data_IF_666483779484
#
_entry.id   IF_666483779484
#
_cell.length_a   1.000
_cell.length_b   1.000
_cell.length_c   1.000
_cell.angle_alpha   90.00
_cell.angle_beta   90.00
_cell.angle_gamma   90.00
#
_symmetry.space_group_name_H-M   'P 1'
#
loop_
_entity.id
_entity.type
_entity.pdbx_description
1 polymer ?
2 polymer ?
3 non-polymer ?
#
loop_
_entity_poly.entity_id
_entity_poly.type
_entity_poly.pdbx_seq_one_letter_code
_entity_poly.pdbx_strand_id
2 'polyribonucleotide' 'GGCCAGGUAGCUCAGUUGGUAGAGCACUGGACUGAAAAUCCAGGUGUCGGCGGUUCGAUUCCGCCCCUGGCCAC' ?
#
# COMPACT_ATOMS: atom_id res chain seq x y z
N UNK A 1 -29.05 12.21 6.52
CA UNK A 1 -29.76 12.37 7.78
C UNK A 1 -28.89 13.13 8.79
N UNK A 2 -27.61 13.21 8.47
CA UNK A 2 -26.64 13.88 9.34
C UNK A 2 -26.96 15.36 9.53
N UNK A 3 -27.30 16.04 8.44
CA UNK A 3 -27.63 17.45 8.48
C UNK A 3 -28.86 17.75 9.33
N UNK A 4 -29.84 16.85 9.26
CA UNK A 4 -31.07 16.97 10.04
C UNK A 4 -30.79 16.89 11.54
N UNK A 5 -30.07 15.84 11.94
CA UNK A 5 -29.72 15.64 13.34
C UNK A 5 -28.83 16.78 13.85
N UNK A 6 -27.94 17.25 12.98
CA UNK A 6 -27.06 18.37 13.31
C UNK A 6 -27.85 19.65 13.48
N UNK A 7 -28.97 19.75 12.76
CA UNK A 7 -29.85 20.91 12.89
C UNK A 7 -30.64 20.84 14.20
N UNK A 8 -31.14 19.64 14.52
CA UNK A 8 -31.90 19.43 15.75
C UNK A 8 -31.06 19.74 16.98
N UNK A 9 -29.79 19.36 16.93
CA UNK A 9 -28.86 19.60 18.04
C UNK A 9 -28.25 20.99 17.94
N UNK A 10 -28.59 21.71 16.89
CA UNK A 10 -28.05 23.04 16.67
C UNK A 10 -26.54 23.02 16.50
N UNK A 11 -26.05 22.04 15.76
CA UNK A 11 -24.61 21.86 15.57
C UNK A 11 -24.19 22.11 14.14
N UNK A 12 -22.88 22.00 13.90
CA UNK A 12 -22.32 22.13 12.56
C UNK A 12 -21.35 20.99 12.29
N UNK A 13 -21.66 20.16 11.30
CA UNK A 13 -20.81 19.02 10.97
C UNK A 13 -20.25 19.17 9.55
N UNK A 14 -19.09 18.59 9.31
CA UNK A 14 -18.45 18.70 8.00
C UNK A 14 -17.71 17.43 7.61
N UNK A 15 -17.74 17.10 6.32
CA UNK A 15 -16.87 16.05 5.80
C UNK A 15 -15.48 16.65 5.65
N UNK A 16 -14.46 15.90 6.05
CA UNK A 16 -13.13 16.50 6.20
C UNK A 16 -11.98 15.57 5.80
N UNK A 17 -10.96 16.15 5.18
CA UNK A 17 -9.71 15.45 4.94
C UNK A 17 -9.63 14.77 3.58
N UNK A 18 -8.85 13.70 3.51
CA UNK A 18 -8.67 12.94 2.29
C UNK A 18 -9.97 12.48 1.69
N UNK A 19 -10.96 12.22 2.55
CA UNK A 19 -12.30 11.85 2.10
C UNK A 19 -12.83 12.88 1.11
N UNK A 20 -12.67 14.16 1.46
CA UNK A 20 -13.01 15.24 0.54
C UNK A 20 -12.16 15.16 -0.71
N UNK A 21 -10.85 14.99 -0.51
CA UNK A 21 -9.91 14.92 -1.63
C UNK A 21 -10.35 13.86 -2.63
N UNK A 22 -10.55 12.63 -2.16
CA UNK A 22 -11.01 11.53 -2.99
C UNK A 22 -12.33 11.86 -3.69
N UNK A 23 -13.17 12.64 -3.01
CA UNK A 23 -14.44 13.05 -3.60
C UNK A 23 -14.17 14.00 -4.76
N UNK A 24 -13.24 14.92 -4.57
CA UNK A 24 -12.89 15.88 -5.60
C UNK A 24 -12.05 15.22 -6.67
N UNK A 25 -11.46 14.07 -6.34
CA UNK A 25 -10.69 13.28 -7.29
C UNK A 25 -11.58 12.25 -7.97
N UNK A 26 -12.86 12.26 -7.62
CA UNK A 26 -13.84 11.37 -8.24
C UNK A 26 -13.83 9.97 -7.69
N UNK A 27 -12.95 9.71 -6.73
CA UNK A 27 -12.84 8.39 -6.12
C UNK A 27 -13.76 8.25 -4.92
N UNK A 28 -14.71 7.32 -5.02
CA UNK A 28 -15.63 7.08 -3.92
C UNK A 28 -15.06 6.11 -2.90
N UNK A 29 -15.17 6.47 -1.63
CA UNK A 29 -14.68 5.63 -0.55
C UNK A 29 -15.80 5.31 0.44
N UNK A 30 -15.63 4.23 1.19
CA UNK A 30 -16.64 3.80 2.16
C UNK A 30 -16.32 4.30 3.57
N UNK A 31 -15.21 5.01 3.71
CA UNK A 31 -14.81 5.55 5.01
C UNK A 31 -14.94 7.06 5.01
N UNK A 32 -15.85 7.58 5.83
CA UNK A 32 -16.11 9.02 5.88
C UNK A 32 -15.67 9.63 7.21
N UNK A 33 -14.90 10.70 7.11
CA UNK A 33 -14.40 11.42 8.27
C UNK A 33 -15.16 12.72 8.50
N UNK A 34 -15.74 12.87 9.68
CA UNK A 34 -16.52 14.04 10.04
C UNK A 34 -15.85 14.86 11.13
N UNK A 35 -15.92 16.18 10.99
CA UNK A 35 -15.52 17.09 12.05
C UNK A 35 -16.75 17.84 12.53
N UNK A 36 -16.99 17.79 13.84
CA UNK A 36 -18.20 18.35 14.41
C UNK A 36 -17.91 19.45 15.43
N UNK A 37 -18.49 20.64 15.18
CA UNK A 37 -18.49 21.70 16.18
C UNK A 37 -19.60 21.39 17.18
N UNK A 38 -19.23 21.23 18.45
CA UNK A 38 -20.14 20.67 19.44
C UNK A 38 -19.78 19.21 19.65
N UNK A 39 -20.59 18.49 20.42
CA UNK A 39 -20.28 17.11 20.76
C UNK A 39 -20.55 16.16 19.59
N UNK A 40 -19.50 15.46 19.15
CA UNK A 40 -19.62 14.50 18.06
C UNK A 40 -20.15 13.16 18.55
N UNK A 41 -19.84 12.84 19.81
CA UNK A 41 -20.23 11.56 20.38
C UNK A 41 -21.74 11.37 20.36
N UNK A 42 -22.48 12.34 20.89
CA UNK A 42 -23.94 12.28 20.93
C UNK A 42 -24.54 12.26 19.53
N UNK A 43 -23.87 12.94 18.59
CA UNK A 43 -24.31 12.96 17.20
C UNK A 43 -24.22 11.54 16.62
N UNK A 44 -23.08 10.90 16.84
CA UNK A 44 -22.84 9.55 16.36
C UNK A 44 -23.81 8.55 17.00
N UNK A 45 -24.04 8.73 18.30
CA UNK A 45 -24.96 7.87 19.04
C UNK A 45 -26.39 8.00 18.51
N UNK A 46 -26.79 9.23 18.21
CA UNK A 46 -28.13 9.49 17.71
C UNK A 46 -28.30 8.94 16.31
N UNK A 47 -27.30 9.15 15.46
CA UNK A 47 -27.33 8.64 14.10
C UNK A 47 -27.37 7.12 14.09
N UNK A 48 -26.61 6.51 14.98
CA UNK A 48 -26.58 5.05 15.09
C UNK A 48 -27.91 4.53 15.63
N UNK A 49 -28.52 5.32 16.50
CA UNK A 49 -29.79 4.94 17.11
C UNK A 49 -30.94 4.99 16.10
N UNK A 50 -30.96 6.03 15.28
CA UNK A 50 -32.01 6.19 14.28
C UNK A 50 -31.96 5.10 13.21
N UNK A 51 -30.75 4.78 12.76
CA UNK A 51 -30.55 3.71 11.78
C UNK A 51 -30.54 2.35 12.45
N UNK A 52 -30.55 2.35 13.78
CA UNK A 52 -30.61 1.12 14.55
C UNK A 52 -29.39 0.24 14.40
N UNK A 53 -28.21 0.83 14.55
CA UNK A 53 -26.97 0.07 14.48
C UNK A 53 -26.09 0.33 15.70
N UNK A 54 -25.12 -0.55 15.91
CA UNK A 54 -24.22 -0.41 17.05
C UNK A 54 -23.33 0.83 16.94
N UNK A 55 -22.89 1.34 18.07
CA UNK A 55 -22.03 2.52 18.10
C UNK A 55 -20.79 2.26 18.96
N UNK A 56 -19.66 2.82 18.55
CA UNK A 56 -18.40 2.65 19.26
C UNK A 56 -17.83 3.99 19.70
N UNK A 57 -18.21 4.43 20.92
CA UNK A 57 -17.77 5.70 21.50
C UNK A 57 -16.34 5.67 22.04
N UNK A 58 -15.67 6.80 21.90
CA UNK A 58 -14.34 7.02 22.45
C UNK A 58 -14.30 8.42 23.07
N UNK A 59 -14.71 8.52 24.34
CA UNK A 59 -14.83 9.78 25.08
C UNK A 59 -13.49 10.52 25.24
N UNK A 60 -12.43 9.79 25.57
CA UNK A 60 -11.14 10.41 25.83
C UNK A 60 -10.56 10.99 24.54
N UNK A 61 -10.74 10.29 23.43
CA UNK A 61 -10.32 10.78 22.13
C UNK A 61 -11.32 11.80 21.60
N UNK A 62 -12.57 11.67 22.04
CA UNK A 62 -13.64 12.56 21.62
C UNK A 62 -14.18 12.20 20.25
N UNK A 63 -14.03 10.93 19.88
CA UNK A 63 -14.47 10.47 18.57
C UNK A 63 -15.38 9.26 18.70
N UNK A 64 -16.12 8.93 17.65
CA UNK A 64 -16.99 7.76 17.68
C UNK A 64 -17.11 7.11 16.31
N UNK A 65 -17.18 5.78 16.28
CA UNK A 65 -17.26 5.05 15.02
C UNK A 65 -18.55 4.25 14.91
N UNK A 66 -19.19 4.33 13.76
CA UNK A 66 -20.42 3.56 13.52
C UNK A 66 -20.49 3.10 12.06
N UNK A 67 -20.99 1.89 11.84
CA UNK A 67 -21.03 1.34 10.49
C UNK A 67 -22.46 1.18 9.98
N UNK A 68 -22.76 1.87 8.89
CA UNK A 68 -24.06 1.75 8.23
C UNK A 68 -23.89 1.12 6.85
N UNK A 69 -24.34 -0.12 6.71
CA UNK A 69 -24.12 -0.86 5.47
C UNK A 69 -22.64 -1.09 5.24
N UNK A 70 -22.16 -0.68 4.07
CA UNK A 70 -20.73 -0.74 3.77
C UNK A 70 -20.04 0.57 4.16
N UNK A 71 -20.83 1.57 4.53
CA UNK A 71 -20.28 2.86 4.94
C UNK A 71 -19.72 2.82 6.35
N UNK A 72 -18.45 3.19 6.49
CA UNK A 72 -17.82 3.32 7.79
C UNK A 72 -17.74 4.80 8.16
N UNK A 73 -18.45 5.18 9.22
CA UNK A 73 -18.54 6.58 9.60
C UNK A 73 -17.75 6.88 10.88
N UNK A 74 -16.90 7.89 10.81
CA UNK A 74 -16.16 8.36 11.98
C UNK A 74 -16.49 9.82 12.30
N UNK A 75 -16.99 10.07 13.49
CA UNK A 75 -17.28 11.44 13.93
C UNK A 75 -16.23 11.92 14.93
N UNK A 76 -15.63 13.06 14.66
CA UNK A 76 -14.57 13.61 15.50
C UNK A 76 -14.83 15.05 15.89
N UNK A 77 -14.75 15.35 17.19
CA UNK A 77 -14.95 16.71 17.66
C UNK A 77 -13.79 17.60 17.24
N UNK A 78 -14.11 18.82 16.82
CA UNK A 78 -13.10 19.77 16.36
C UNK A 78 -12.07 20.09 17.45
N UNK A 79 -10.80 20.06 17.07
CA UNK A 79 -9.71 20.34 18.00
C UNK A 79 -8.60 21.12 17.33
N UNK A 80 -8.05 22.09 18.04
CA UNK A 80 -6.98 22.94 17.51
C UNK A 80 -5.62 22.25 17.57
N UNK A 81 -5.51 21.26 18.46
CA UNK A 81 -4.24 20.57 18.68
C UNK A 81 -4.41 19.06 18.64
N UNK A 82 -3.35 18.36 18.28
CA UNK A 82 -3.37 16.91 18.17
C UNK A 82 -3.26 16.26 19.55
N UNK A 93 -11.90 25.69 25.81
CA UNK A 93 -12.33 26.52 24.70
C UNK A 93 -12.66 25.66 23.47
N UNK A 94 -13.85 25.91 22.88
CA UNK A 94 -14.29 25.18 21.68
C UNK A 94 -13.45 25.55 20.46
N UNK A 95 -13.09 24.55 19.67
CA UNK A 95 -12.25 24.78 18.50
C UNK A 95 -13.08 24.91 17.23
N UNK A 96 -12.78 25.94 16.44
CA UNK A 96 -13.43 26.13 15.15
C UNK A 96 -12.95 25.11 14.14
N UNK A 97 -13.73 24.91 13.09
CA UNK A 97 -13.37 24.00 12.01
C UNK A 97 -12.00 24.33 11.43
N UNK A 98 -11.79 25.63 11.17
CA UNK A 98 -10.55 26.12 10.59
C UNK A 98 -9.32 25.69 11.39
N UNK A 99 -9.42 25.77 12.71
CA UNK A 99 -8.33 25.35 13.58
C UNK A 99 -8.10 23.85 13.45
N UNK A 100 -9.18 23.10 13.24
CA UNK A 100 -9.08 21.65 13.10
C UNK A 100 -8.44 21.29 11.77
N UNK A 101 -8.65 22.12 10.76
CA UNK A 101 -8.11 21.88 9.43
C UNK A 101 -6.65 22.33 9.31
N UNK A 102 -6.27 23.35 10.07
CA UNK A 102 -4.93 23.92 9.92
C UNK A 102 -3.85 23.05 10.58
N UNK A 103 -4.27 22.11 11.42
CA UNK A 103 -3.33 21.21 12.07
C UNK A 103 -2.95 20.04 11.18
N UNK A 104 -3.55 19.98 9.99
CA UNK A 104 -3.33 18.85 9.10
C UNK A 104 -2.11 19.06 8.23
N UNK A 105 -1.84 18.11 7.33
CA UNK A 105 -0.58 18.09 6.58
C UNK A 105 -0.58 19.00 5.36
N UNK A 106 -1.32 18.62 4.32
CA UNK A 106 -1.24 19.31 3.03
C UNK A 106 -2.56 19.97 2.65
N UNK A 107 -2.47 20.97 1.77
CA UNK A 107 -3.61 21.79 1.38
C UNK A 107 -4.76 20.97 0.78
N UNK A 108 -4.42 19.92 0.04
CA UNK A 108 -5.45 19.08 -0.58
C UNK A 108 -6.17 18.24 0.47
N UNK A 109 -5.51 18.01 1.61
CA UNK A 109 -6.13 17.29 2.72
C UNK A 109 -6.72 18.23 3.77
N UNK A 110 -6.63 19.53 3.51
CA UNK A 110 -7.06 20.54 4.49
C UNK A 110 -8.47 21.08 4.24
N UNK A 111 -9.15 20.56 3.22
CA UNK A 111 -10.46 21.11 2.85
C UNK A 111 -11.63 20.39 3.52
N UNK A 112 -12.84 20.90 3.30
CA UNK A 112 -14.02 20.36 3.94
C UNK A 112 -15.30 20.62 3.13
N UNK A 113 -16.29 19.75 3.32
CA UNK A 113 -17.58 19.88 2.65
C UNK A 113 -18.72 19.86 3.67
N UNK A 114 -19.49 20.94 3.73
CA UNK A 114 -20.51 21.10 4.75
C UNK A 114 -21.75 20.23 4.51
N UNK A 115 -22.13 19.46 5.52
CA UNK A 115 -23.33 18.64 5.47
C UNK A 115 -24.53 19.31 6.14
N UNK A 116 -24.34 20.54 6.62
CA UNK A 116 -25.44 21.29 7.23
C UNK A 116 -26.46 21.68 6.18
N UNK A 117 -27.73 21.50 6.50
CA UNK A 117 -28.82 21.61 5.52
C UNK A 117 -28.92 22.96 4.80
N UNK A 118 -28.53 24.04 5.47
CA UNK A 118 -28.64 25.36 4.85
C UNK A 118 -27.60 25.59 3.77
N UNK A 119 -26.33 25.34 4.09
CA UNK A 119 -25.22 25.54 3.16
C UNK A 119 -24.85 24.27 2.40
N UNK A 120 -25.67 23.23 2.53
CA UNK A 120 -25.34 21.88 2.08
C UNK A 120 -24.78 21.83 0.67
N UNK A 121 -23.66 21.13 0.53
CA UNK A 121 -22.99 20.97 -0.76
C UNK A 121 -21.80 21.88 -0.91
N UNK A 122 -21.61 22.77 0.05
CA UNK A 122 -20.54 23.76 -0.03
C UNK A 122 -19.19 23.18 0.38
N UNK A 123 -18.19 23.42 -0.47
CA UNK A 123 -16.81 23.04 -0.17
C UNK A 123 -16.09 24.18 0.54
N UNK A 124 -15.55 23.91 1.73
CA UNK A 124 -14.86 24.94 2.49
C UNK A 124 -13.35 24.81 2.36
N UNK A 125 -12.75 25.73 1.61
CA UNK A 125 -11.30 25.73 1.43
C UNK A 125 -10.69 27.05 1.89
N UNK A 126 -9.97 26.99 3.01
CA UNK A 126 -9.29 28.17 3.54
C UNK A 126 -7.92 28.42 2.90
N UNK A 127 -7.16 27.35 2.72
CA UNK A 127 -5.74 27.46 2.38
C UNK A 127 -5.47 27.38 0.88
N UNK A 128 -6.53 27.27 0.09
CA UNK A 128 -6.37 27.18 -1.35
C UNK A 128 -6.00 25.78 -1.81
N UNK A 129 -6.50 24.78 -1.09
CA UNK A 129 -6.25 23.39 -1.44
C UNK A 129 -6.86 22.99 -2.77
N UNK A 130 -7.92 23.68 -3.15
CA UNK A 130 -8.59 23.42 -4.42
C UNK A 130 -7.68 23.78 -5.58
N UNK A 131 -6.98 24.90 -5.45
CA UNK A 131 -6.05 25.35 -6.47
C UNK A 131 -4.89 24.37 -6.62
N UNK A 132 -4.29 23.99 -5.49
CA UNK A 132 -3.18 23.06 -5.49
C UNK A 132 -3.58 21.69 -6.03
N UNK A 133 -4.83 21.31 -5.77
CA UNK A 133 -5.37 20.07 -6.32
C UNK A 133 -5.53 20.22 -7.83
N UNK A 134 -5.91 21.41 -8.25
CA UNK A 134 -6.08 21.73 -9.67
C UNK A 134 -4.72 21.85 -10.37
N UNK A 135 -3.73 22.36 -9.64
CA UNK A 135 -2.39 22.55 -10.19
C UNK A 135 -1.47 21.36 -9.94
N UNK A 136 -2.04 20.30 -9.37
CA UNK A 136 -1.29 19.09 -9.05
C UNK A 136 -0.11 19.40 -8.13
N UNK A 137 -0.38 20.11 -7.05
CA UNK A 137 0.68 20.56 -6.15
C UNK A 137 0.54 20.01 -4.74
N UNK A 138 1.61 19.41 -4.23
CA UNK A 138 1.67 19.00 -2.83
C UNK A 138 2.31 20.12 -2.03
N UNK A 139 1.53 20.76 -1.17
CA UNK A 139 1.99 21.94 -0.45
C UNK A 139 1.63 21.88 1.03
N UNK A 140 2.61 22.17 1.87
CA UNK A 140 2.39 22.20 3.32
C UNK A 140 1.65 23.46 3.74
N UNK A 141 0.96 23.39 4.88
CA UNK A 141 0.21 24.53 5.39
C UNK A 141 1.13 25.53 6.07
N UNK A 142 2.19 25.04 6.70
CA UNK A 142 3.14 25.88 7.41
C UNK A 142 4.55 25.33 7.30
N UNK A 143 5.56 26.22 7.37
CA UNK A 143 6.97 25.84 7.26
C UNK A 143 7.41 24.79 8.27
N UNK A 144 6.77 24.76 9.43
CA UNK A 144 7.16 23.84 10.50
C UNK A 144 6.51 22.47 10.38
N UNK A 145 5.74 22.26 9.33
CA UNK A 145 4.95 21.04 9.13
C UNK A 145 5.76 19.74 9.24
N UNK A 146 6.87 19.67 8.50
CA UNK A 146 7.69 18.47 8.51
C UNK A 146 8.39 18.28 9.86
N UNK A 147 8.68 19.39 10.53
CA UNK A 147 9.32 19.33 11.84
C UNK A 147 8.33 18.82 12.89
N UNK A 148 7.07 19.21 12.75
CA UNK A 148 6.01 18.74 13.64
C UNK A 148 5.85 17.23 13.54
N UNK A 149 5.65 16.75 12.32
CA UNK A 149 5.45 15.32 12.07
C UNK A 149 6.35 14.86 10.92
N UNK A 150 7.57 14.41 11.24
CA UNK A 150 8.55 13.91 10.27
C UNK A 150 8.00 12.79 9.38
N UNK A 151 7.04 12.04 9.89
CA UNK A 151 6.40 10.97 9.12
C UNK A 151 5.84 11.52 7.81
N UNK A 152 5.33 12.74 7.85
CA UNK A 152 4.77 13.40 6.68
C UNK A 152 5.74 13.44 5.51
N UNK A 153 7.04 13.47 5.82
CA UNK A 153 8.08 13.44 4.79
C UNK A 153 7.83 12.30 3.81
N UNK A 154 7.51 11.13 4.36
CA UNK A 154 7.14 9.99 3.52
C UNK A 154 5.81 10.26 2.84
N UNK A 155 4.82 10.63 3.65
CA UNK A 155 3.44 10.79 3.18
C UNK A 155 3.35 11.63 1.92
N UNK A 156 3.96 12.82 1.96
CA UNK A 156 3.98 13.71 0.82
C UNK A 156 4.42 12.97 -0.42
N UNK A 157 5.61 12.36 -0.34
CA UNK A 157 6.15 11.59 -1.45
C UNK A 157 5.13 10.56 -1.90
N UNK A 158 4.59 9.83 -0.93
CA UNK A 158 3.60 8.80 -1.21
C UNK A 158 2.44 9.40 -2.01
N UNK A 159 1.93 10.53 -1.53
CA UNK A 159 0.84 11.19 -2.23
C UNK A 159 1.32 11.63 -3.61
N UNK A 160 2.51 12.22 -3.64
CA UNK A 160 3.09 12.68 -4.90
C UNK A 160 3.28 11.49 -5.83
N UNK A 161 3.39 10.30 -5.25
CA UNK A 161 3.49 9.08 -6.02
C UNK A 161 2.14 8.69 -6.60
N UNK A 162 1.10 8.75 -5.78
CA UNK A 162 -0.22 8.27 -6.20
C UNK A 162 -0.90 9.21 -7.17
N UNK A 163 -0.99 10.49 -6.79
CA UNK A 163 -1.75 11.46 -7.56
C UNK A 163 -0.93 12.05 -8.70
N UNK A 164 0.33 11.65 -8.78
CA UNK A 164 1.27 12.21 -9.76
C UNK A 164 1.35 13.73 -9.63
N UNK A 165 1.42 14.21 -8.40
CA UNK A 165 1.57 15.63 -8.14
C UNK A 165 3.04 16.00 -8.00
N UNK A 166 3.30 17.28 -7.78
CA UNK A 166 4.67 17.75 -7.58
C UNK A 166 4.76 18.61 -6.33
N UNK A 167 5.89 18.50 -5.64
CA UNK A 167 6.14 19.31 -4.45
C UNK A 167 6.43 20.75 -4.84
N UNK A 168 5.82 21.70 -4.14
CA UNK A 168 6.12 23.10 -4.36
C UNK A 168 7.54 23.37 -3.90
N UNK A 169 8.15 24.43 -4.45
CA UNK A 169 9.52 24.80 -4.10
C UNK A 169 9.69 24.94 -2.59
N UNK A 170 8.73 25.63 -1.97
CA UNK A 170 8.69 25.76 -0.52
C UNK A 170 8.71 24.39 0.14
N UNK A 171 7.67 23.61 -0.11
CA UNK A 171 7.51 22.28 0.48
C UNK A 171 8.73 21.38 0.23
N UNK A 172 9.30 21.47 -0.97
CA UNK A 172 10.46 20.67 -1.31
C UNK A 172 11.67 21.06 -0.48
N UNK A 173 11.95 22.36 -0.40
CA UNK A 173 13.06 22.85 0.40
C UNK A 173 12.88 22.47 1.87
N UNK A 174 11.66 22.62 2.37
CA UNK A 174 11.35 22.27 3.74
C UNK A 174 11.56 20.79 4.01
N UNK A 175 11.20 19.95 3.04
CA UNK A 175 11.37 18.51 3.16
C UNK A 175 12.84 18.14 3.20
N UNK A 176 13.62 18.69 2.27
CA UNK A 176 15.05 18.43 2.22
C UNK A 176 15.72 18.87 3.53
N UNK A 177 15.36 20.05 4.00
CA UNK A 177 15.87 20.57 5.27
C UNK A 177 15.51 19.62 6.41
N UNK A 178 14.28 19.13 6.40
CA UNK A 178 13.80 18.22 7.43
C UNK A 178 14.60 16.92 7.47
N UNK A 179 14.89 16.38 6.29
CA UNK A 179 15.66 15.15 6.20
C UNK A 179 17.12 15.38 6.62
N UNK A 180 17.67 16.51 6.21
CA UNK A 180 19.04 16.86 6.56
C UNK A 180 19.27 16.99 8.07
N UNK A 181 18.22 17.30 8.80
CA UNK A 181 18.31 17.43 10.25
C UNK A 181 18.29 16.05 10.92
N UNK A 182 18.04 15.01 10.12
CA UNK A 182 17.99 13.66 10.63
C UNK A 182 16.76 13.41 11.48
N UNK A 183 15.72 14.19 11.22
CA UNK A 183 14.46 14.07 11.97
C UNK A 183 13.78 12.74 11.68
N UNK A 184 14.18 12.11 10.58
CA UNK A 184 13.60 10.82 10.19
C UNK A 184 14.01 9.74 11.17
N UNK A 185 15.17 9.90 11.79
CA UNK A 185 15.64 8.97 12.80
C UNK A 185 14.95 9.21 14.15
N UNK A 186 14.64 10.48 14.42
CA UNK A 186 13.99 10.85 15.67
C UNK A 186 12.53 10.42 15.71
N UNK A 187 11.90 10.34 14.53
CA UNK A 187 10.51 9.95 14.42
C UNK A 187 10.28 8.52 14.92
N UNK A 188 9.08 8.25 15.45
CA UNK A 188 8.72 6.91 15.92
C UNK A 188 8.85 5.87 14.80
N UNK A 189 9.49 4.75 15.12
CA UNK A 189 9.75 3.69 14.14
C UNK A 189 8.46 3.14 13.56
N UNK A 190 7.46 2.95 14.41
CA UNK A 190 6.20 2.37 14.01
C UNK A 190 5.44 3.17 12.98
N UNK A 191 5.39 4.48 13.16
CA UNK A 191 4.68 5.36 12.24
C UNK A 191 5.32 5.33 10.85
N UNK A 192 6.65 5.34 10.83
CA UNK A 192 7.41 5.30 9.57
C UNK A 192 7.21 3.97 8.86
N UNK A 193 7.38 2.88 9.61
CA UNK A 193 7.21 1.54 9.05
C UNK A 193 5.80 1.39 8.49
N UNK A 194 4.82 1.89 9.22
CA UNK A 194 3.43 1.84 8.78
C UNK A 194 3.21 2.67 7.52
N UNK A 195 3.93 3.79 7.43
CA UNK A 195 3.87 4.65 6.25
C UNK A 195 4.39 3.91 5.04
N UNK A 196 5.48 3.17 5.23
CA UNK A 196 6.06 2.38 4.16
C UNK A 196 5.10 1.26 3.76
N UNK A 197 4.46 0.65 4.74
CA UNK A 197 3.47 -0.40 4.49
C UNK A 197 2.33 0.15 3.66
N UNK A 198 1.94 1.40 3.93
CA UNK A 198 0.92 2.06 3.13
C UNK A 198 1.45 2.33 1.73
N UNK A 199 2.74 2.64 1.63
CA UNK A 199 3.36 2.97 0.36
C UNK A 199 3.38 1.79 -0.60
N UNK A 200 3.81 0.63 -0.11
CA UNK A 200 3.97 -0.54 -0.97
C UNK A 200 2.64 -1.05 -1.53
N UNK A 201 1.54 -0.68 -0.89
CA UNK A 201 0.22 -1.10 -1.34
C UNK A 201 -0.23 -0.32 -2.57
N UNK A 202 0.45 0.78 -2.84
CA UNK A 202 0.13 1.62 -4.00
C UNK A 202 0.54 0.93 -5.31
N UNK A 203 -0.21 1.19 -6.37
CA UNK A 203 0.12 0.68 -7.69
C UNK A 203 1.21 1.54 -8.32
N UNK A 204 1.26 2.79 -7.90
CA UNK A 204 2.27 3.74 -8.37
C UNK A 204 3.48 3.76 -7.46
N UNK A 205 3.52 2.81 -6.52
CA UNK A 205 4.54 2.72 -5.49
C UNK A 205 5.97 2.79 -6.02
N UNK A 206 6.18 2.38 -7.27
CA UNK A 206 7.51 2.48 -7.89
C UNK A 206 7.97 3.94 -8.00
N UNK A 207 7.05 4.81 -8.39
CA UNK A 207 7.34 6.24 -8.46
C UNK A 207 7.63 6.79 -7.06
N UNK A 208 6.90 6.27 -6.07
CA UNK A 208 7.13 6.63 -4.68
C UNK A 208 8.55 6.24 -4.28
N UNK A 209 9.01 5.10 -4.79
CA UNK A 209 10.38 4.65 -4.54
C UNK A 209 11.38 5.56 -5.22
N UNK A 210 11.01 6.06 -6.39
CA UNK A 210 11.83 7.03 -7.10
C UNK A 210 11.98 8.30 -6.27
N UNK A 211 10.90 8.70 -5.62
CA UNK A 211 10.93 9.86 -4.74
C UNK A 211 11.72 9.58 -3.48
N UNK A 212 11.68 8.33 -3.01
CA UNK A 212 12.42 7.91 -1.83
C UNK A 212 13.92 7.95 -2.13
N UNK A 213 14.29 7.57 -3.34
CA UNK A 213 15.67 7.60 -3.78
C UNK A 213 16.15 9.03 -3.97
N UNK A 214 15.28 9.84 -4.58
CA UNK A 214 15.60 11.22 -4.89
C UNK A 214 15.91 12.03 -3.62
N UNK A 215 15.05 11.88 -2.62
CA UNK A 215 15.23 12.61 -1.37
C UNK A 215 15.94 11.79 -0.29
N UNK A 216 16.34 10.57 -0.65
CA UNK A 216 17.22 9.73 0.17
C UNK A 216 16.69 9.46 1.58
N UNK A 217 15.41 9.16 1.68
CA UNK A 217 14.80 8.86 2.97
C UNK A 217 15.06 7.43 3.43
N UNK A 218 15.17 6.50 2.49
CA UNK A 218 15.39 5.09 2.80
C UNK A 218 16.73 4.87 3.48
N UNK A 219 17.71 5.69 3.14
CA UNK A 219 19.02 5.63 3.79
C UNK A 219 18.89 5.92 5.28
N UNK A 220 18.01 6.85 5.61
CA UNK A 220 17.76 7.22 6.99
C UNK A 220 16.94 6.15 7.71
N UNK A 221 15.86 5.71 7.07
CA UNK A 221 14.99 4.71 7.67
C UNK A 221 15.67 3.36 7.81
N UNK A 222 16.16 2.84 6.69
CA UNK A 222 16.80 1.52 6.69
C UNK A 222 18.31 1.64 6.91
N UNK A 223 18.83 0.85 7.84
CA UNK A 223 20.25 0.88 8.17
C UNK A 223 21.06 -0.03 7.26
N UNK A 224 22.02 0.55 6.55
CA UNK A 224 22.89 -0.20 5.67
C UNK A 224 22.43 -0.18 4.21
N UNK A 225 21.29 0.45 3.96
CA UNK A 225 20.72 0.50 2.62
C UNK A 225 21.33 1.61 1.78
N UNK A 226 21.74 1.26 0.57
CA UNK A 226 22.27 2.24 -0.38
C UNK A 226 21.74 1.96 -1.78
N UNK A 227 21.62 3.01 -2.59
CA UNK A 227 21.09 2.88 -3.94
C UNK A 227 22.16 2.62 -4.99
N UNK A 228 21.89 1.67 -5.87
CA UNK A 228 22.74 1.42 -7.03
C UNK A 228 21.89 1.23 -8.28
N UNK A 229 22.54 1.04 -9.42
CA UNK A 229 21.83 0.95 -10.69
C UNK A 229 21.19 -0.42 -10.92
N UNK A 230 21.88 -1.46 -10.49
CA UNK A 230 21.41 -2.83 -10.67
C UNK A 230 20.05 -3.05 -10.00
N UNK A 231 19.91 -2.51 -8.80
CA UNK A 231 18.66 -2.62 -8.05
C UNK A 231 17.53 -1.89 -8.76
N UNK A 232 17.83 -0.71 -9.29
CA UNK A 232 16.84 0.11 -9.98
C UNK A 232 16.35 -0.58 -11.25
N UNK A 233 17.30 -1.06 -12.05
CA UNK A 233 16.97 -1.79 -13.27
C UNK A 233 16.19 -3.06 -12.94
N UNK A 234 16.52 -3.68 -11.82
CA UNK A 234 15.77 -4.82 -11.32
C UNK A 234 14.34 -4.42 -10.97
N UNK A 235 14.17 -3.19 -10.48
CA UNK A 235 12.85 -2.69 -10.11
C UNK A 235 11.99 -2.42 -11.33
N UNK A 236 12.62 -1.93 -12.41
CA UNK A 236 11.88 -1.67 -13.64
C UNK A 236 11.56 -2.97 -14.39
N UNK A 237 12.51 -3.89 -14.38
CA UNK A 237 12.27 -5.22 -14.94
C UNK A 237 11.12 -5.90 -14.20
N UNK A 238 11.16 -5.78 -12.87
CA UNK A 238 10.09 -6.31 -12.03
C UNK A 238 8.78 -5.60 -12.33
N UNK A 239 8.86 -4.32 -12.69
CA UNK A 239 7.69 -3.55 -13.10
C UNK A 239 7.06 -4.19 -14.33
N UNK A 240 7.89 -4.48 -15.33
CA UNK A 240 7.41 -5.13 -16.55
C UNK A 240 6.79 -6.50 -16.26
N UNK A 241 7.51 -7.31 -15.50
CA UNK A 241 7.04 -8.64 -15.12
C UNK A 241 5.69 -8.58 -14.41
N UNK A 242 5.58 -7.66 -13.45
CA UNK A 242 4.35 -7.45 -12.71
C UNK A 242 3.23 -7.03 -13.64
N UNK A 243 3.55 -6.17 -14.61
CA UNK A 243 2.56 -5.74 -15.60
C UNK A 243 2.01 -6.93 -16.38
N UNK A 244 2.91 -7.72 -16.96
CA UNK A 244 2.50 -8.89 -17.74
C UNK A 244 1.70 -9.91 -16.93
N UNK A 245 2.21 -10.21 -15.74
CA UNK A 245 1.58 -11.19 -14.85
C UNK A 245 0.20 -10.74 -14.39
N UNK A 246 0.07 -9.46 -14.08
CA UNK A 246 -1.20 -8.88 -13.69
C UNK A 246 -2.09 -8.63 -14.90
N UNK A 247 -1.53 -8.84 -16.09
CA UNK A 247 -2.31 -8.73 -17.32
C UNK A 247 -2.97 -10.05 -17.67
N UNK A 248 -2.15 -11.05 -18.01
CA UNK A 248 -2.69 -12.34 -18.46
C UNK A 248 -3.15 -13.22 -17.30
N UNK A 249 -2.35 -13.27 -16.25
CA UNK A 249 -2.58 -14.16 -15.11
C UNK A 249 -3.38 -13.53 -13.99
N UNK A 250 -3.98 -12.36 -14.26
CA UNK A 250 -4.56 -11.48 -13.25
C UNK A 250 -5.44 -12.16 -12.19
N UNK A 251 -6.03 -13.30 -12.53
CA UNK A 251 -6.77 -14.08 -11.54
C UNK A 251 -5.85 -14.63 -10.45
N UNK A 252 -4.56 -14.73 -10.76
CA UNK A 252 -3.56 -15.29 -9.84
C UNK A 252 -2.83 -14.25 -9.01
N UNK A 253 -3.26 -12.99 -9.10
CA UNK A 253 -2.55 -11.87 -8.48
C UNK A 253 -2.25 -12.03 -6.99
N UNK A 254 -1.06 -11.57 -6.59
CA UNK A 254 -0.67 -11.49 -5.19
C UNK A 254 -0.23 -10.05 -4.91
N UNK A 255 0.31 -9.80 -3.72
CA UNK A 255 0.78 -8.46 -3.42
C UNK A 255 2.15 -8.22 -4.06
N UNK A 256 2.19 -7.26 -4.97
CA UNK A 256 3.37 -7.00 -5.79
C UNK A 256 4.43 -6.13 -5.11
N UNK A 257 3.99 -5.19 -4.29
CA UNK A 257 4.90 -4.26 -3.64
C UNK A 257 5.97 -4.95 -2.82
N UNK A 258 5.61 -6.05 -2.19
CA UNK A 258 6.54 -6.83 -1.37
C UNK A 258 7.70 -7.34 -2.21
N UNK A 259 7.45 -7.61 -3.49
CA UNK A 259 8.51 -8.05 -4.39
C UNK A 259 9.54 -6.94 -4.59
N UNK A 260 9.05 -5.73 -4.83
CA UNK A 260 9.92 -4.55 -4.93
C UNK A 260 10.72 -4.39 -3.65
N UNK A 261 10.04 -4.57 -2.51
CA UNK A 261 10.70 -4.45 -1.22
C UNK A 261 11.80 -5.51 -1.06
N UNK A 262 11.58 -6.68 -1.65
CA UNK A 262 12.58 -7.75 -1.62
C UNK A 262 13.77 -7.39 -2.49
N UNK A 263 13.48 -6.76 -3.64
CA UNK A 263 14.54 -6.33 -4.54
C UNK A 263 15.42 -5.26 -3.88
N UNK A 264 14.79 -4.36 -3.14
CA UNK A 264 15.50 -3.28 -2.47
C UNK A 264 16.50 -3.77 -1.44
N UNK A 265 16.08 -4.73 -0.62
CA UNK A 265 16.89 -5.22 0.49
C UNK A 265 17.73 -6.44 0.10
N UNK A 266 17.70 -6.81 -1.17
CA UNK A 266 18.42 -7.98 -1.66
C UNK A 266 19.92 -7.96 -1.34
N UNK A 267 20.53 -6.79 -1.51
CA UNK A 267 21.97 -6.66 -1.28
C UNK A 267 22.31 -6.43 0.19
N UNK A 268 21.28 -6.25 1.01
CA UNK A 268 21.46 -6.06 2.45
C UNK A 268 21.85 -7.36 3.13
N UNK A 269 22.45 -7.23 4.31
CA UNK A 269 22.77 -8.40 5.13
C UNK A 269 21.50 -9.11 5.57
N UNK A 270 21.59 -10.42 5.78
CA UNK A 270 20.43 -11.22 6.14
C UNK A 270 19.85 -10.81 7.50
N UNK A 271 20.72 -10.34 8.39
CA UNK A 271 20.29 -9.92 9.72
C UNK A 271 19.40 -8.68 9.63
N UNK A 272 19.89 -7.65 8.97
CA UNK A 272 19.14 -6.41 8.79
C UNK A 272 17.86 -6.64 7.97
N UNK A 273 17.94 -7.57 7.03
CA UNK A 273 16.78 -7.90 6.20
C UNK A 273 15.70 -8.59 7.00
N UNK A 274 16.08 -9.59 7.77
CA UNK A 274 15.13 -10.32 8.61
C UNK A 274 14.54 -9.41 9.68
N UNK A 275 15.37 -8.52 10.22
CA UNK A 275 14.93 -7.56 11.23
C UNK A 275 13.94 -6.56 10.64
N UNK A 276 14.23 -6.09 9.43
CA UNK A 276 13.36 -5.13 8.75
C UNK A 276 12.02 -5.76 8.41
N UNK A 277 12.05 -6.96 7.84
CA UNK A 277 10.82 -7.69 7.55
C UNK A 277 10.07 -8.03 8.82
N UNK A 278 10.81 -8.14 9.92
CA UNK A 278 10.19 -8.36 11.22
C UNK A 278 9.44 -7.11 11.66
N UNK A 279 10.05 -5.95 11.46
CA UNK A 279 9.44 -4.67 11.81
C UNK A 279 8.27 -4.33 10.90
N UNK A 280 8.34 -4.81 9.65
CA UNK A 280 7.32 -4.50 8.65
C UNK A 280 6.09 -5.38 8.78
N UNK A 281 6.18 -6.41 9.62
CA UNK A 281 5.12 -7.41 9.77
C UNK A 281 4.74 -7.99 8.40
N UNK A 282 5.75 -8.44 7.66
CA UNK A 282 5.55 -8.96 6.32
C UNK A 282 4.83 -10.30 6.35
N UNK A 283 4.10 -10.63 5.27
CA UNK A 283 3.43 -11.94 5.14
C UNK A 283 4.43 -13.10 5.17
N UNK A 284 3.94 -14.29 5.46
CA UNK A 284 4.78 -15.47 5.58
C UNK A 284 5.46 -15.83 4.26
N UNK A 285 4.71 -15.73 3.17
CA UNK A 285 5.24 -16.05 1.85
C UNK A 285 6.33 -15.07 1.45
N UNK A 286 6.28 -13.86 2.00
CA UNK A 286 7.31 -12.86 1.76
C UNK A 286 8.61 -13.23 2.45
N UNK A 287 8.51 -13.63 3.71
CA UNK A 287 9.68 -14.08 4.47
C UNK A 287 10.28 -15.32 3.83
N UNK A 288 9.43 -16.24 3.40
CA UNK A 288 9.88 -17.47 2.76
C UNK A 288 10.57 -17.16 1.43
N UNK A 289 9.98 -16.27 0.64
CA UNK A 289 10.55 -15.89 -0.65
C UNK A 289 11.88 -15.18 -0.47
N UNK A 290 12.01 -14.39 0.60
CA UNK A 290 13.26 -13.70 0.90
C UNK A 290 14.35 -14.68 1.32
N UNK A 291 14.03 -15.53 2.28
CA UNK A 291 14.97 -16.53 2.79
C UNK A 291 15.40 -17.50 1.68
N UNK A 292 14.51 -17.70 0.71
CA UNK A 292 14.81 -18.53 -0.44
C UNK A 292 15.67 -17.79 -1.46
N UNK A 293 15.42 -16.49 -1.58
CA UNK A 293 16.13 -15.64 -2.54
C UNK A 293 17.58 -15.43 -2.13
N UNK A 294 17.80 -15.26 -0.82
CA UNK A 294 19.12 -14.94 -0.32
C UNK A 294 20.11 -16.10 -0.48
N UNK A 295 19.59 -17.33 -0.51
CA UNK A 295 20.46 -18.51 -0.53
C UNK A 295 20.21 -19.43 -1.71
N UNK A 296 19.09 -20.15 -1.69
CA UNK A 296 18.84 -21.22 -2.64
C UNK A 296 18.52 -20.74 -4.05
N UNK A 297 18.27 -19.45 -4.21
CA UNK A 297 17.88 -18.89 -5.50
C UNK A 297 18.97 -19.06 -6.55
N UNK A 298 20.21 -18.79 -6.17
CA UNK A 298 21.34 -18.91 -7.06
C UNK A 298 21.50 -20.32 -7.61
N UNK A 299 21.57 -21.28 -6.69
CA UNK A 299 21.70 -22.68 -7.07
C UNK A 299 20.50 -23.14 -7.90
N UNK A 300 19.31 -22.61 -7.56
CA UNK A 300 18.11 -22.91 -8.32
C UNK A 300 18.26 -22.45 -9.77
N UNK A 301 18.78 -21.24 -9.95
CA UNK A 301 19.02 -20.69 -11.28
C UNK A 301 20.03 -21.55 -12.03
N UNK A 302 21.11 -21.92 -11.36
CA UNK A 302 22.14 -22.76 -11.96
C UNK A 302 21.58 -24.11 -12.38
N UNK A 303 20.57 -24.58 -11.66
CA UNK A 303 19.90 -25.83 -12.00
C UNK A 303 18.96 -25.65 -13.19
N UNK A 304 18.32 -24.48 -13.25
CA UNK A 304 17.43 -24.16 -14.36
C UNK A 304 18.22 -23.98 -15.66
N UNK A 305 19.48 -23.60 -15.53
CA UNK A 305 20.36 -23.47 -16.69
C UNK A 305 20.72 -24.84 -17.25
N UNK A 306 20.79 -25.83 -16.36
CA UNK A 306 21.15 -27.20 -16.75
C UNK A 306 19.91 -27.98 -17.19
N UNK A 307 18.75 -27.35 -17.13
CA UNK A 307 17.49 -28.01 -17.47
C UNK A 307 17.41 -28.31 -18.96
N UNK A 308 17.07 -29.56 -19.28
CA UNK A 308 16.91 -29.98 -20.67
C UNK A 308 15.47 -30.44 -20.92
N UNK A 309 15.08 -31.52 -20.26
CA UNK A 309 13.70 -32.00 -20.35
C UNK A 309 12.76 -31.05 -19.62
N UNK A 310 11.49 -31.07 -19.99
CA UNK A 310 10.50 -30.18 -19.40
C UNK A 310 10.10 -30.62 -17.99
N UNK A 311 10.24 -31.90 -17.72
CA UNK A 311 9.84 -32.46 -16.43
C UNK A 311 10.76 -32.02 -15.30
N UNK A 312 12.03 -31.81 -15.62
CA UNK A 312 12.99 -31.29 -14.65
C UNK A 312 12.58 -29.87 -14.27
N UNK A 313 12.21 -29.08 -15.28
CA UNK A 313 11.71 -27.74 -15.08
C UNK A 313 10.46 -27.76 -14.19
N UNK A 314 9.57 -28.70 -14.48
CA UNK A 314 8.38 -28.93 -13.66
C UNK A 314 8.75 -29.14 -12.20
N UNK A 315 9.51 -30.19 -11.94
CA UNK A 315 9.96 -30.53 -10.58
C UNK A 315 10.63 -29.37 -9.86
N UNK A 316 11.41 -28.58 -10.60
CA UNK A 316 12.13 -27.45 -10.01
C UNK A 316 11.25 -26.22 -9.80
N UNK A 317 10.13 -26.16 -10.49
CA UNK A 317 9.25 -24.99 -10.44
C UNK A 317 8.01 -25.20 -9.57
N UNK A 318 7.19 -26.17 -9.93
CA UNK A 318 5.86 -26.39 -9.34
C UNK A 318 5.77 -26.25 -7.80
N UNK A 319 6.76 -26.78 -7.04
CA UNK A 319 6.64 -26.58 -5.60
C UNK A 319 6.79 -25.11 -5.15
N UNK A 320 7.39 -24.28 -5.99
CA UNK A 320 7.63 -22.87 -5.63
C UNK A 320 6.37 -22.03 -5.66
N UNK A 321 6.41 -20.90 -4.95
CA UNK A 321 5.31 -19.95 -4.94
C UNK A 321 5.33 -19.12 -6.23
N UNK A 322 4.35 -18.23 -6.39
CA UNK A 322 4.28 -17.36 -7.56
C UNK A 322 5.38 -16.30 -7.50
N UNK A 323 5.64 -15.80 -6.29
CA UNK A 323 6.64 -14.76 -6.07
C UNK A 323 8.02 -15.20 -6.55
N UNK A 324 8.39 -16.43 -6.21
CA UNK A 324 9.68 -16.99 -6.61
C UNK A 324 9.80 -17.05 -8.12
N UNK A 325 8.71 -17.43 -8.79
CA UNK A 325 8.67 -17.49 -10.24
C UNK A 325 8.84 -16.11 -10.86
N UNK A 326 8.12 -15.14 -10.32
CA UNK A 326 8.21 -13.76 -10.79
C UNK A 326 9.61 -13.21 -10.58
N UNK A 327 10.30 -13.71 -9.56
CA UNK A 327 11.69 -13.34 -9.32
C UNK A 327 12.61 -14.06 -10.31
N UNK A 328 12.18 -15.23 -10.76
CA UNK A 328 12.95 -15.99 -11.74
C UNK A 328 12.79 -15.39 -13.13
N UNK A 329 11.73 -14.63 -13.34
CA UNK A 329 11.49 -13.98 -14.63
C UNK A 329 12.41 -12.78 -14.85
N UNK A 330 13.15 -12.41 -13.81
CA UNK A 330 14.10 -11.31 -13.89
C UNK A 330 15.27 -11.67 -14.80
N UNK A 331 15.53 -12.96 -14.93
CA UNK A 331 16.58 -13.45 -15.82
C UNK A 331 16.04 -13.55 -17.24
N UNK A 332 16.79 -13.03 -18.19
CA UNK A 332 16.38 -13.00 -19.59
C UNK A 332 16.29 -14.41 -20.19
N UNK A 333 17.25 -15.25 -19.85
CA UNK A 333 17.30 -16.61 -20.40
C UNK A 333 16.20 -17.51 -19.84
N UNK A 334 15.78 -17.24 -18.60
CA UNK A 334 14.79 -18.08 -17.93
C UNK A 334 13.36 -17.60 -18.14
N UNK A 335 13.21 -16.42 -18.73
CA UNK A 335 11.90 -15.79 -18.91
C UNK A 335 10.92 -16.66 -19.70
N UNK A 336 11.25 -16.91 -20.96
CA UNK A 336 10.41 -17.72 -21.85
C UNK A 336 10.17 -19.12 -21.29
N UNK A 337 11.13 -19.62 -20.51
CA UNK A 337 11.00 -20.92 -19.88
C UNK A 337 9.92 -20.89 -18.79
N UNK A 338 9.99 -19.88 -17.94
CA UNK A 338 8.99 -19.68 -16.89
C UNK A 338 7.60 -19.51 -17.50
N UNK A 339 7.50 -18.67 -18.52
CA UNK A 339 6.25 -18.44 -19.22
C UNK A 339 5.70 -19.75 -19.79
N UNK A 340 6.56 -20.49 -20.46
CA UNK A 340 6.21 -21.79 -21.04
C UNK A 340 5.67 -22.72 -19.96
N UNK A 341 6.29 -22.69 -18.79
CA UNK A 341 5.80 -23.46 -17.66
C UNK A 341 4.42 -22.98 -17.21
N UNK A 342 4.20 -21.67 -17.31
CA UNK A 342 2.99 -21.06 -16.79
C UNK A 342 1.77 -21.34 -17.65
N UNK A 343 1.77 -20.82 -18.87
CA UNK A 343 0.55 -20.90 -19.69
C UNK A 343 0.39 -22.22 -20.44
N UNK A 344 1.37 -23.13 -20.31
CA UNK A 344 1.29 -24.41 -21.01
C UNK A 344 1.58 -25.64 -20.15
N UNK A 345 2.82 -25.76 -19.68
CA UNK A 345 3.35 -26.99 -19.09
C UNK A 345 2.52 -27.59 -17.96
N UNK A 346 2.05 -26.76 -17.04
CA UNK A 346 1.37 -27.26 -15.85
C UNK A 346 -0.12 -27.52 -16.10
N UNK A 347 -0.55 -27.29 -17.34
CA UNK A 347 -1.95 -27.54 -17.71
C UNK A 347 -2.09 -28.84 -18.51
N UNK A 348 -2.80 -29.81 -17.93
CA UNK A 348 -3.03 -31.11 -18.55
C UNK A 348 -3.94 -31.96 -17.66
N UNK A 349 -4.52 -33.01 -18.24
CA UNK A 349 -5.42 -33.90 -17.50
C UNK A 349 -5.51 -35.27 -18.16
N UNK A 350 -6.30 -36.15 -17.57
CA UNK A 350 -6.48 -37.51 -18.08
C UNK A 350 -7.94 -37.95 -17.97
N UNK A 351 -8.42 -38.77 -18.93
CA UNK A 351 -9.80 -39.26 -18.95
C UNK A 351 -10.08 -40.32 -17.87
N UNK A 352 -11.25 -40.93 -17.93
CA UNK A 352 -11.68 -41.86 -16.88
C UNK A 352 -10.98 -43.22 -16.96
N UNK A 353 -11.27 -43.97 -18.03
CA UNK A 353 -10.78 -45.34 -18.17
C UNK A 353 -9.27 -45.46 -18.00
N UNK A 354 -8.53 -44.50 -18.55
CA UNK A 354 -7.08 -44.50 -18.43
C UNK A 354 -6.63 -44.43 -16.97
N UNK A 355 -7.11 -43.43 -16.25
CA UNK A 355 -6.80 -43.27 -14.83
C UNK A 355 -7.23 -44.50 -14.03
N UNK A 356 -8.38 -45.07 -14.40
CA UNK A 356 -8.86 -46.31 -13.78
C UNK A 356 -7.85 -47.44 -13.97
N UNK A 357 -7.22 -47.46 -15.14
CA UNK A 357 -6.17 -48.44 -15.42
C UNK A 357 -4.89 -48.11 -14.66
N UNK A 358 -4.68 -46.83 -14.38
CA UNK A 358 -3.50 -46.37 -13.66
C UNK A 358 -3.58 -46.77 -12.18
N UNK A 359 -4.79 -46.77 -11.65
CA UNK A 359 -5.01 -47.13 -10.25
C UNK A 359 -5.05 -48.64 -10.07
N UNK A 360 -5.20 -49.36 -11.18
CA UNK A 360 -5.28 -50.82 -11.19
C UNK A 360 -6.37 -51.33 -10.26
N UNK A 365 -1.06 -46.40 -2.61
CA UNK A 365 -0.36 -45.49 -1.73
C UNK A 365 0.38 -44.41 -2.49
N UNK A 366 1.64 -44.18 -2.10
CA UNK A 366 2.47 -43.18 -2.76
C UNK A 366 2.87 -43.63 -4.16
N UNK A 367 2.86 -44.94 -4.37
CA UNK A 367 3.25 -45.51 -5.66
C UNK A 367 2.32 -45.06 -6.78
N UNK A 368 1.08 -44.75 -6.43
CA UNK A 368 0.12 -44.18 -7.38
C UNK A 368 0.64 -42.83 -7.84
N UNK A 369 1.12 -42.03 -6.88
CA UNK A 369 1.67 -40.72 -7.17
C UNK A 369 2.93 -40.81 -8.02
N UNK A 370 3.83 -41.71 -7.66
CA UNK A 370 5.04 -41.93 -8.43
C UNK A 370 4.72 -42.33 -9.87
N UNK A 371 3.75 -43.22 -10.01
CA UNK A 371 3.33 -43.70 -11.33
C UNK A 371 2.75 -42.56 -12.15
N UNK A 372 1.90 -41.75 -11.52
CA UNK A 372 1.32 -40.58 -12.18
C UNK A 372 2.41 -39.62 -12.64
N UNK A 373 3.43 -39.44 -11.81
CA UNK A 373 4.58 -38.62 -12.17
C UNK A 373 5.30 -39.19 -13.39
N UNK A 374 5.47 -40.51 -13.42
CA UNK A 374 6.09 -41.19 -14.55
C UNK A 374 5.28 -40.98 -15.83
N UNK A 375 3.97 -40.95 -15.69
CA UNK A 375 3.08 -40.74 -16.82
C UNK A 375 3.15 -39.31 -17.32
N UNK A 376 3.28 -38.37 -16.39
CA UNK A 376 3.40 -36.96 -16.74
C UNK A 376 4.72 -36.69 -17.47
N UNK A 377 5.81 -37.26 -16.96
CA UNK A 377 7.11 -37.11 -17.62
C UNK A 377 7.14 -37.92 -18.92
N UNK A 378 6.22 -38.87 -19.05
CA UNK A 378 6.08 -39.62 -20.29
C UNK A 378 5.34 -38.79 -21.34
N UNK A 379 4.39 -37.97 -20.89
CA UNK A 379 3.62 -37.11 -21.78
C UNK A 379 4.44 -35.90 -22.23
N UNK A 380 5.12 -35.25 -21.27
CA UNK A 380 5.92 -34.07 -21.55
C UNK A 380 7.00 -34.35 -22.61
N UNK A 381 7.97 -35.18 -22.25
CA UNK A 381 9.08 -35.49 -23.14
C UNK A 381 8.71 -36.54 -24.18
#
# INVERSE_FOLDING_TARGET
MVGQIAKEMGLRAYIVGGVVRDILLGKEVWDVDFVVEGNAIELAKELARRHGVNVHPFPEFGTAHLKIGKLKLEFATARRETYPRPGAYPKVEPASLKEDLIRRDFTINAMAISVNLEDYGTLIDYFGGLRDLKDKVIRVLHPVSFIEDPVRILRALRFAGRLNFKLSRSTEKLLKQAVNLGLLKEAPRGRLINEIKLALREDRFLEILELYRKYRVLEEIIEGFQWNEKVLQKLYALRKVVDWHALEFSEERIDYGWLYLLILISNLDYERGKHFLEEMSAPSWVRETYKFMKFKLGSLKEELKKAKENYEVYRLLKPLHTSVLLLLMLEEELKEKIKLYLEKLRKVKLPKEKIEELKKQGLKGKELGERIEELKREIMNKIKLAAALEHHHHHH
#
